data_IF_662087734089
#
_entry.id   IF_662087734089
#
_cell.length_a   1.000
_cell.length_b   1.000
_cell.length_c   1.000
_cell.angle_alpha   90.00
_cell.angle_beta   90.00
_cell.angle_gamma   90.00
#
_symmetry.space_group_name_H-M   'P 1'
#
loop_
_entity.id
_entity.type
_entity.pdbx_description
1 polymer ?
#
# COMPACT_ATOMS: atom_id res chain seq x y z
N UNK A 1 31.32 23.37 -51.15
CA UNK A 1 30.31 22.82 -50.51
C UNK A 1 30.52 21.96 -49.36
N UNK A 2 30.44 22.54 -48.41
CA UNK A 2 30.72 22.63 -46.82
C UNK A 2 29.69 21.64 -46.67
N UNK A 3 30.01 20.14 -45.89
CA UNK A 3 28.90 19.03 -45.15
C UNK A 3 29.10 20.18 -43.91
N UNK A 4 28.07 20.11 -43.59
CA UNK A 4 27.63 20.14 -42.11
C UNK A 4 27.58 19.01 -41.03
N UNK A 5 28.06 19.04 -40.58
CA UNK A 5 27.83 17.76 -39.77
C UNK A 5 26.90 18.55 -38.52
N UNK A 6 25.78 17.85 -38.13
CA UNK A 6 24.90 18.07 -36.88
C UNK A 6 25.49 17.08 -35.89
N UNK A 7 26.22 17.89 -34.73
CA UNK A 7 26.32 16.83 -33.80
C UNK A 7 24.64 16.69 -32.96
N UNK A 8 24.75 15.16 -32.76
CA UNK A 8 23.62 15.12 -32.24
C UNK A 8 24.29 14.86 -30.44
N UNK A 9 23.34 15.37 -29.82
CA UNK A 9 24.01 15.88 -28.04
C UNK A 9 23.03 14.63 -27.53
N UNK A 10 23.97 13.55 -27.61
CA UNK A 10 23.02 12.15 -26.61
C UNK A 10 22.29 12.99 -25.14
N UNK A 11 21.41 12.84 -24.69
CA UNK A 11 20.86 13.21 -23.59
C UNK A 11 20.78 12.13 -22.92
N UNK A 12 21.57 10.93 -22.04
CA UNK A 12 21.73 10.43 -21.29
C UNK A 12 21.32 10.55 -19.76
N UNK A 13 19.44 10.92 -19.48
CA UNK A 13 18.96 11.15 -18.33
C UNK A 13 19.27 9.68 -17.74
N UNK A 14 19.77 9.53 -17.04
CA UNK A 14 20.13 8.49 -15.78
C UNK A 14 18.87 7.88 -15.11
N UNK A 15 18.36 6.66 -15.83
CA UNK A 15 17.08 6.43 -14.54
C UNK A 15 17.81 5.30 -13.49
N UNK A 16 17.80 6.32 -12.76
CA UNK A 16 18.37 5.85 -11.21
C UNK A 16 16.80 5.35 -10.69
N UNK A 17 16.12 4.54 -10.83
CA UNK A 17 14.93 4.25 -10.16
C UNK A 17 14.48 2.95 -10.40
N UNK A 18 14.94 1.72 -10.48
CA UNK A 18 14.78 0.27 -11.00
C UNK A 18 14.97 -0.42 -9.64
N UNK A 19 14.93 -0.07 -8.08
CA UNK A 19 15.17 -1.28 -6.68
C UNK A 19 13.60 -1.81 -6.90
N UNK A 20 13.69 -3.07 -7.32
CA UNK A 20 13.22 -4.19 -7.39
C UNK A 20 12.32 -4.18 -5.83
N UNK A 21 11.59 -4.40 -5.21
CA UNK A 21 10.99 -4.40 -3.69
C UNK A 21 10.65 -5.82 -4.16
N UNK A 22 11.17 -6.70 -3.58
CA UNK A 22 11.55 -8.31 -3.85
C UNK A 22 9.91 -8.42 -2.06
N UNK A 23 9.36 -9.11 -2.71
CA UNK A 23 8.83 -9.77 -1.42
C UNK A 23 9.03 -11.02 -0.80
N UNK A 24 9.01 -11.21 -0.15
CA UNK A 24 9.55 -13.06 0.92
C UNK A 24 8.72 -13.46 0.17
N UNK A 25 8.96 -14.88 -0.86
CA UNK A 25 7.86 -16.04 -1.47
C UNK A 25 8.51 -17.32 -0.45
N UNK A 26 9.06 -17.46 0.63
CA UNK A 26 9.58 -18.46 0.83
C UNK A 26 8.83 -18.63 2.26
N UNK A 27 8.31 -17.74 3.25
CA UNK A 27 7.70 -17.95 4.45
C UNK A 27 6.01 -17.04 4.30
N UNK A 28 5.38 -17.46 5.24
CA UNK A 28 4.30 -16.98 5.21
C UNK A 28 3.24 -17.27 6.59
N UNK A 29 3.24 -16.39 7.18
CA UNK A 29 2.17 -16.52 8.49
C UNK A 29 0.91 -16.44 8.58
N UNK A 30 0.01 -17.04 9.23
CA UNK A 30 -1.04 -17.11 9.38
C UNK A 30 -1.88 -16.01 10.44
N UNK A 31 -2.79 -15.58 10.02
CA UNK A 31 -3.44 -15.32 11.28
C UNK A 31 -4.99 -15.45 11.46
N UNK A 32 -6.03 -15.30 12.31
CA UNK A 32 -7.15 -15.49 12.76
C UNK A 32 -8.34 -14.26 13.21
N UNK A 33 -7.69 -13.49 13.27
CA UNK A 33 -7.99 -11.93 13.99
C UNK A 33 -7.75 -11.05 13.35
N UNK A 34 -8.26 -10.06 13.26
CA UNK A 34 -8.42 -8.87 12.25
C UNK A 34 -6.59 -8.14 12.94
N UNK A 35 -6.23 -7.73 13.84
CA UNK A 35 -4.76 -8.10 14.22
C UNK A 35 -4.07 -9.47 13.84
N UNK A 36 -2.90 -9.60 13.39
CA UNK A 36 -2.07 -10.06 12.84
C UNK A 36 -1.39 -10.13 14.04
N UNK A 37 -0.69 -11.71 14.38
CA UNK A 37 0.52 -12.28 15.27
C UNK A 37 1.78 -11.10 15.17
N UNK A 38 2.18 -11.01 16.56
CA UNK A 38 3.56 -9.71 16.46
C UNK A 38 4.91 -10.67 15.97
N UNK A 39 4.19 -11.91 15.62
CA UNK A 39 5.54 -12.59 15.01
C UNK A 39 5.54 -12.21 13.49
N UNK A 40 4.17 -11.96 12.55
CA UNK A 40 4.14 -11.23 11.49
C UNK A 40 5.35 -10.80 10.84
N UNK A 41 6.17 -11.01 9.80
CA UNK A 41 7.33 -9.99 9.64
C UNK A 41 6.85 -9.03 8.35
N UNK A 42 6.71 -7.64 8.13
CA UNK A 42 6.53 -7.15 6.95
C UNK A 42 7.39 -7.44 5.39
N UNK A 43 6.63 -7.36 4.58
CA UNK A 43 7.36 -8.10 3.22
C UNK A 43 7.17 -9.57 2.92
N UNK A 44 6.48 -10.06 3.95
CA UNK A 44 6.39 -11.87 4.06
C UNK A 44 4.71 -11.97 3.02
N UNK A 45 4.33 -13.37 3.26
CA UNK A 45 3.13 -13.41 3.14
C UNK A 45 2.30 -13.82 4.71
N UNK A 46 1.32 -12.95 3.82
CA UNK A 46 0.42 -13.07 5.18
C UNK A 46 -1.20 -13.96 4.64
N UNK A 47 -1.76 -14.93 5.64
CA UNK A 47 -2.79 -15.70 4.59
C UNK A 47 -4.05 -15.49 6.47
N UNK A 48 -5.13 -14.85 6.01
CA UNK A 48 -6.14 -14.86 6.84
C UNK A 48 -7.13 -15.64 7.28
N UNK A 49 -7.27 -16.45 7.72
CA UNK A 49 -8.50 -17.61 8.18
C UNK A 49 -8.90 -17.22 9.53
N UNK A 50 -10.23 -16.21 9.25
CA UNK A 50 -11.00 -16.30 9.97
C UNK A 50 -11.54 -17.29 11.10
N UNK A 51 -11.89 -17.51 12.46
CA UNK A 51 -12.24 -18.50 13.27
C UNK A 51 -13.93 -19.18 12.64
N UNK A 52 -14.83 -18.18 11.87
CA UNK A 52 -16.05 -18.18 11.87
C UNK A 52 -16.34 -17.77 10.47
N UNK A 53 -16.62 -18.25 9.21
CA UNK A 53 -16.98 -17.70 7.97
C UNK A 53 -18.39 -17.27 7.80
N UNK A 54 -18.89 -16.21 6.51
CA UNK A 54 -20.28 -15.52 6.63
C UNK A 54 -20.46 -14.26 6.48
N UNK A 55 -18.83 -13.55 7.07
CA UNK A 55 -19.18 -11.87 6.16
C UNK A 55 -17.66 -11.60 5.28
N UNK A 56 -18.07 -11.38 4.56
CA UNK A 56 -16.98 -11.35 3.16
C UNK A 56 -16.05 -9.59 3.45
N UNK A 57 -17.14 -9.00 4.45
CA UNK A 57 -16.03 -7.76 4.84
C UNK A 57 -15.37 -7.91 5.56
N UNK A 58 -14.93 -9.02 6.33
CA UNK A 58 -13.71 -9.38 7.40
C UNK A 58 -12.66 -9.56 6.53
N UNK A 59 -12.50 -10.70 5.28
CA UNK A 59 -11.39 -10.37 4.70
C UNK A 59 -10.93 -9.30 3.92
N UNK A 60 -11.77 -8.40 3.61
CA UNK A 60 -11.49 -7.09 2.90
C UNK A 60 -10.80 -6.20 3.68
N UNK A 61 -11.69 -6.05 5.37
CA UNK A 61 -11.18 -5.45 6.45
C UNK A 61 -9.64 -5.67 7.09
N UNK A 62 -9.76 -7.28 6.78
CA UNK A 62 -8.38 -7.81 6.95
C UNK A 62 -7.03 -6.97 6.47
N UNK A 63 -7.71 -6.90 4.92
CA UNK A 63 -6.63 -6.58 3.89
C UNK A 63 -6.35 -5.37 3.63
N UNK A 64 -7.46 -4.13 4.02
CA UNK A 64 -7.07 -2.80 4.34
C UNK A 64 -6.09 -2.33 5.46
N UNK A 65 -6.45 -3.37 6.30
CA UNK A 65 -5.63 -2.96 7.71
C UNK A 65 -4.05 -3.27 7.85
N UNK A 66 -3.68 -4.59 7.33
CA UNK A 66 -2.62 -5.66 6.90
C UNK A 66 -1.34 -5.87 6.07
N UNK A 67 -2.47 -5.54 4.54
CA UNK A 67 -1.49 -5.67 3.59
C UNK A 67 -1.01 -4.39 2.83
N UNK A 68 -0.31 -4.73 2.09
CA UNK A 68 0.56 -3.94 0.95
C UNK A 68 -0.18 -4.19 -0.52
N UNK A 69 -1.27 -3.11 -0.67
CA UNK A 69 -2.44 -3.27 -1.88
C UNK A 69 -1.57 -2.71 -2.99
N UNK A 70 -0.16 -2.35 -3.25
CA UNK A 70 0.66 -2.18 -3.94
C UNK A 70 1.12 -3.46 -4.95
N UNK A 71 0.75 -4.70 -4.05
CA UNK A 71 1.13 -6.02 -4.63
C UNK A 71 -0.19 -6.58 -4.56
N UNK A 72 -0.60 -8.00 -5.27
CA UNK A 72 -1.62 -8.86 -5.61
C UNK A 72 -2.04 -8.91 -4.28
N UNK A 73 -3.55 -8.60 -4.27
CA UNK A 73 -4.13 -9.51 -3.15
C UNK A 73 -5.50 -10.50 -3.45
N UNK A 74 -5.30 -11.99 -3.05
CA UNK A 74 -5.95 -12.47 -3.45
C UNK A 74 -7.50 -13.03 -1.93
N UNK A 75 -8.65 -12.81 -2.31
CA UNK A 75 -9.51 -13.11 -1.62
C UNK A 75 -10.70 -14.19 -2.08
N UNK A 76 -11.29 -14.29 -1.20
CA UNK A 76 -12.03 -15.35 -1.31
C UNK A 76 -13.60 -14.92 -0.08
N UNK A 77 -14.64 -15.17 -0.13
CA UNK A 77 -16.08 -15.13 0.63
C UNK A 77 -15.28 -15.58 2.04
N UNK A 78 -14.42 -16.16 2.16
CA UNK A 78 -13.85 -16.35 3.81
C UNK A 78 -12.40 -16.22 4.18
N UNK A 79 -11.70 -15.92 2.86
CA UNK A 79 -9.97 -16.00 3.19
C UNK A 79 -9.24 -15.07 2.39
N UNK A 80 -8.48 -14.36 2.89
CA UNK A 80 -7.40 -13.16 2.27
C UNK A 80 -5.72 -13.57 2.20
N UNK A 81 -5.31 -13.79 1.68
CA UNK A 81 -3.90 -13.40 1.46
C UNK A 81 -2.71 -12.20 0.48
N UNK A 82 -1.72 -12.01 1.19
CA UNK A 82 -1.40 -10.34 0.68
C UNK A 82 0.00 -10.81 0.88
N UNK A 83 0.48 -9.38 0.68
CA UNK A 83 1.82 -8.80 1.75
C UNK A 83 1.94 -8.33 2.69
N UNK A 84 2.31 -9.00 3.78
CA UNK A 84 2.07 -8.65 5.42
C UNK A 84 2.70 -6.85 5.02
N UNK A 85 1.65 -5.82 5.26
CA UNK A 85 2.39 -4.48 5.87
C UNK A 85 1.27 -3.77 6.47
N UNK A 86 1.43 -3.77 8.29
CA UNK A 86 0.15 -3.08 8.71
C UNK A 86 0.36 -1.71 8.87
N UNK A 87 -0.70 -1.50 8.55
CA UNK A 87 -0.81 0.68 8.53
C UNK A 87 -0.45 0.94 9.84
N UNK A 88 0.30 1.67 10.15
CA UNK A 88 0.40 2.98 11.13
C UNK A 88 -0.79 3.51 11.76
N UNK A 89 -1.50 3.45 13.09
CA UNK A 89 -2.58 3.87 13.07
C UNK A 89 -2.24 5.56 12.96
N UNK A 90 -3.00 5.77 12.40
CA UNK A 90 -3.45 8.37 11.80
C UNK A 90 -3.00 8.54 13.49
N UNK A 91 -2.19 8.92 13.89
CA UNK A 91 -2.09 10.10 14.92
C UNK A 91 -3.21 11.64 14.07
N UNK A 92 -4.35 11.26 14.29
CA UNK A 92 -5.04 12.61 13.57
C UNK A 92 -4.69 13.73 13.47
N UNK A 93 -3.71 14.17 12.31
CA UNK A 93 -2.96 15.58 12.14
C UNK A 93 -3.89 16.48 12.82
N UNK A 94 -3.77 17.01 13.82
CA UNK A 94 -4.50 18.23 14.16
C UNK A 94 -4.86 19.04 13.55
N UNK A 95 -5.87 19.19 12.80
CA UNK A 95 -6.29 20.44 11.50
C UNK A 95 -6.65 21.47 12.40
N UNK A 96 -4.92 22.03 11.94
CA UNK A 96 -4.90 23.97 12.32
C UNK A 96 -5.94 24.45 11.30
N UNK A 97 -7.01 24.94 11.97
CA UNK A 97 -8.15 25.57 11.27
C UNK A 97 -7.01 27.01 10.68
N UNK A 98 -7.14 27.22 9.55
CA UNK A 98 -7.22 28.60 8.85
C UNK A 98 -8.72 29.43 8.86
N UNK A 99 -8.61 29.70 10.18
CA UNK A 99 -9.89 30.75 9.82
C UNK A 99 -10.13 31.45 8.91
N UNK A 100 -10.47 31.63 7.36
CA UNK A 100 -11.03 32.22 6.59
C UNK A 100 -12.49 33.09 7.27
N UNK A 101 -12.41 34.26 7.58
CA UNK A 101 -12.93 35.41 7.86
C UNK A 101 -14.25 35.33 6.26
N UNK A 102 -14.69 34.96 5.73
CA UNK A 102 -15.96 35.46 4.89
C UNK A 102 -16.90 36.05 5.28
N UNK A 103 -17.18 37.23 5.55
CA UNK A 103 -18.67 38.07 5.81
C UNK A 103 -19.56 37.21 5.24
N UNK A 104 -20.91 37.61 6.02
CA UNK A 104 -21.82 37.49 5.16
C UNK A 104 -22.57 38.45 3.69
N UNK A 105 -23.13 38.12 3.03
CA UNK A 105 -23.59 38.81 2.10
C UNK A 105 -25.40 38.77 2.51
N UNK A 106 -25.85 40.09 2.43
CA UNK A 106 -26.72 40.17 2.51
C UNK A 106 -27.83 39.95 1.36
N UNK A 107 -28.83 39.22 1.40
CA UNK A 107 -29.81 39.76 0.42
C UNK A 107 -31.21 40.63 0.69
#
# INVERSE_FOLDING_TARGET
MTRSTAVLLSVAIGLAGCTERKADQDTACQASDLKAPDTCKPGQKVVFLPKTFGNPQVPVLFAGMNCDLSYSVVVTDGAVTCIYRPVKTAVPEKQGGSQGSSKPVEQ
#
